data_IF_865351619286
#
_entry.id   IF_865351619286
#
_cell.length_a   1.000
_cell.length_b   1.000
_cell.length_c   1.000
_cell.angle_alpha   90.00
_cell.angle_beta   90.00
_cell.angle_gamma   90.00
#
_symmetry.space_group_name_H-M   'P 1'
#
loop_
_entity.id
_entity.type
_entity.pdbx_description
1 polymer ?
#
# COMPACT_ATOMS: atom_id res chain seq x y z
N UNK A 1 11.83 -11.70 -33.06
CA UNK A 1 12.20 -11.82 -31.43
C UNK A 1 12.07 -12.80 -30.57
N UNK A 2 12.90 -12.88 -29.66
CA UNK A 2 12.65 -14.30 -28.23
C UNK A 2 12.37 -13.01 -26.99
N UNK A 3 11.52 -14.00 -26.67
CA UNK A 3 10.99 -13.36 -25.52
C UNK A 3 9.56 -14.03 -24.49
N UNK A 4 9.83 -13.89 -23.33
CA UNK A 4 8.71 -14.76 -22.33
C UNK A 4 7.68 -14.16 -21.86
N UNK A 5 6.58 -14.35 -22.83
CA UNK A 5 5.66 -13.36 -23.07
C UNK A 5 4.40 -13.90 -22.41
N UNK A 6 3.83 -14.42 -21.86
CA UNK A 6 3.57 -15.76 -20.94
C UNK A 6 3.71 -15.44 -19.69
N UNK A 7 5.12 -15.36 -19.02
CA UNK A 7 6.20 -15.29 -17.70
C UNK A 7 5.47 -16.88 -17.71
N UNK A 8 5.78 -17.55 -18.21
CA UNK A 8 6.50 -19.35 -18.20
C UNK A 8 7.18 -19.81 -17.85
N UNK A 9 8.40 -18.87 -17.42
CA UNK A 9 10.24 -18.97 -18.04
C UNK A 9 11.03 -19.52 -18.96
N UNK A 10 10.02 -19.64 -19.68
CA UNK A 10 10.71 -20.43 -21.26
C UNK A 10 10.56 -19.01 -22.04
N UNK A 11 11.26 -19.18 -22.60
CA UNK A 11 11.97 -18.25 -23.98
C UNK A 11 11.18 -18.55 -25.04
N UNK A 12 9.74 -17.95 -25.45
CA UNK A 12 9.14 -17.76 -26.91
C UNK A 12 9.57 -17.78 -28.09
N UNK A 13 8.94 -17.77 -29.07
CA UNK A 13 9.57 -17.22 -30.52
C UNK A 13 8.36 -16.15 -31.24
N UNK A 14 8.46 -15.22 -31.66
CA UNK A 14 7.92 -13.96 -32.44
C UNK A 14 8.92 -14.29 -34.20
N UNK A 15 8.34 -14.87 -35.01
CA UNK A 15 8.60 -14.95 -36.58
C UNK A 15 8.26 -14.19 -37.05
N UNK A 16 8.48 -13.39 -38.21
CA UNK A 16 8.07 -12.20 -39.17
C UNK A 16 7.94 -13.32 -40.61
N UNK A 17 7.08 -13.04 -41.69
CA UNK A 17 6.84 -13.97 -42.67
C UNK A 17 6.06 -13.39 -43.78
N UNK A 18 6.39 -12.77 -44.71
CA UNK A 18 5.82 -11.77 -45.80
C UNK A 18 3.94 -12.33 -45.86
N UNK A 19 3.77 -13.57 -45.63
CA UNK A 19 2.17 -13.70 -45.52
C UNK A 19 1.51 -13.42 -43.98
N UNK A 20 2.03 -14.15 -43.11
CA UNK A 20 1.85 -13.47 -41.63
C UNK A 20 2.52 -14.37 -40.68
N UNK A 21 2.60 -13.46 -39.57
CA UNK A 21 3.67 -14.03 -38.22
C UNK A 21 3.40 -15.22 -37.82
N UNK A 22 4.31 -15.66 -36.98
CA UNK A 22 3.79 -16.75 -35.80
C UNK A 22 4.55 -16.23 -34.37
N UNK A 23 3.70 -16.60 -33.56
CA UNK A 23 3.88 -16.56 -32.38
C UNK A 23 3.88 -18.41 -31.79
N UNK A 24 5.21 -18.55 -31.54
CA UNK A 24 5.32 -20.11 -31.08
C UNK A 24 5.85 -19.98 -29.80
N UNK A 25 4.73 -20.62 -28.96
CA UNK A 25 5.06 -20.93 -27.30
C UNK A 25 5.96 -22.23 -27.33
N UNK A 26 7.03 -22.15 -26.26
CA UNK A 26 8.13 -23.13 -26.59
C UNK A 26 7.38 -23.83 -24.75
N UNK A 27 7.19 -25.23 -25.04
CA UNK A 27 6.95 -26.15 -23.99
C UNK A 27 7.65 -26.49 -23.16
N UNK A 28 9.09 -26.14 -22.93
CA UNK A 28 9.85 -26.49 -21.81
C UNK A 28 10.36 -27.78 -22.39
N UNK A 29 10.29 -28.07 -23.70
CA UNK A 29 10.81 -30.24 -23.65
C UNK A 29 11.82 -29.28 -25.12
N UNK A 30 11.94 -28.55 -25.50
CA UNK A 30 12.45 -28.03 -27.28
C UNK A 30 11.38 -28.30 -28.36
N UNK A 31 10.31 -28.16 -27.81
CA UNK A 31 8.95 -28.61 -28.78
C UNK A 31 8.48 -27.08 -28.61
N UNK A 32 7.93 -26.62 -29.90
CA UNK A 32 7.00 -24.82 -29.88
C UNK A 32 5.39 -25.67 -30.28
N UNK A 33 4.76 -24.97 -29.82
CA UNK A 33 2.91 -24.74 -30.17
C UNK A 33 3.22 -23.30 -31.17
N UNK A 34 2.65 -23.60 -32.26
CA UNK A 34 1.76 -22.27 -32.53
C UNK A 34 0.69 -21.72 -32.68
N UNK A 35 0.82 -20.74 -31.16
CA UNK A 35 -0.60 -20.11 -30.76
C UNK A 35 -0.75 -18.43 -30.80
N UNK A 36 -0.36 -18.51 -32.76
CA UNK A 36 -0.85 -17.31 -33.62
C UNK A 36 -2.32 -16.78 -33.18
N UNK A 37 -3.00 -17.76 -33.81
CA UNK A 37 -4.47 -17.38 -33.62
C UNK A 37 -4.99 -17.54 -32.81
N UNK A 38 -4.45 -18.25 -31.51
CA UNK A 38 -5.14 -18.02 -29.76
C UNK A 38 -4.83 -16.82 -29.54
N UNK A 39 -3.77 -16.26 -29.33
CA UNK A 39 -3.13 -14.75 -29.01
C UNK A 39 -3.79 -13.90 -29.52
N UNK A 40 -4.15 -13.94 -30.89
CA UNK A 40 -5.09 -12.84 -31.34
C UNK A 40 -4.11 -11.81 -32.74
N UNK A 41 -2.60 -12.96 -32.94
CA UNK A 41 -2.24 -12.49 -33.92
C UNK A 41 -2.64 -12.88 -35.55
N UNK A 42 -3.20 -13.86 -35.90
CA UNK A 42 -3.63 -13.97 -37.01
C UNK A 42 -4.23 -13.10 -37.66
N UNK A 43 -3.70 -12.10 -38.15
CA UNK A 43 -4.01 -11.27 -39.37
C UNK A 43 -2.87 -11.24 -40.55
N UNK A 44 -3.57 -11.33 -41.88
CA UNK A 44 -2.47 -11.58 -42.70
C UNK A 44 -1.94 -9.87 -42.97
N UNK A 45 -0.49 -10.34 -43.61
CA UNK A 45 0.36 -9.08 -43.48
C UNK A 45 2.17 -9.68 -43.69
N UNK A 46 2.24 -8.63 -44.63
CA UNK A 46 3.97 -8.90 -44.94
C UNK A 46 4.32 -8.49 -43.47
N UNK A 47 5.44 -8.99 -42.70
CA UNK A 47 5.96 -8.56 -41.45
C UNK A 47 7.21 -8.81 -41.66
N UNK A 48 7.91 -7.16 -41.45
CA UNK A 48 9.39 -7.60 -41.13
C UNK A 48 10.15 -7.43 -40.26
N UNK A 49 9.50 -7.48 -39.09
CA UNK A 49 10.26 -7.46 -37.85
C UNK A 49 9.28 -7.87 -36.98
N UNK A 50 9.69 -8.37 -35.25
CA UNK A 50 8.57 -7.86 -33.82
C UNK A 50 9.74 -7.83 -32.81
N UNK A 51 9.16 -7.10 -32.27
CA UNK A 51 9.87 -6.75 -31.22
C UNK A 51 9.33 -6.97 -29.40
N UNK A 52 9.16 -7.93 -29.01
CA UNK A 52 9.17 -7.61 -27.33
C UNK A 52 9.56 -6.35 -26.85
N UNK A 53 8.42 -5.73 -26.03
CA UNK A 53 8.53 -5.02 -24.79
C UNK A 53 7.40 -4.50 -23.54
N UNK A 54 7.76 -4.40 -22.58
CA UNK A 54 7.13 -4.12 -21.42
C UNK A 54 6.97 -2.81 -21.33
N UNK A 55 5.69 -2.35 -21.94
CA UNK A 55 5.92 -0.67 -22.53
C UNK A 55 4.76 0.07 -21.29
N UNK A 56 4.23 -0.47 -20.90
CA UNK A 56 2.89 0.24 -19.74
C UNK A 56 3.46 -0.10 -18.24
N UNK A 57 3.77 -1.10 -17.88
CA UNK A 57 5.09 -1.51 -16.79
C UNK A 57 3.97 -2.25 -16.31
N UNK A 58 3.15 -3.07 -16.74
CA UNK A 58 2.09 -3.97 -15.90
C UNK A 58 3.08 -4.93 -15.72
N UNK A 59 3.90 -5.68 -15.81
CA UNK A 59 4.89 -7.03 -15.93
C UNK A 59 4.32 -8.32 -16.95
N UNK A 60 3.73 -7.77 -17.90
CA UNK A 60 3.70 -8.14 -19.59
C UNK A 60 4.74 -7.89 -20.48
N UNK A 61 4.74 -8.88 -21.15
CA UNK A 61 5.44 -8.27 -23.26
C UNK A 61 4.47 -8.26 -23.99
N UNK A 62 4.23 -6.62 -24.26
CA UNK A 62 3.73 -6.60 -24.85
C UNK A 62 4.51 -6.66 -26.47
N UNK A 63 4.16 -6.45 -27.60
CA UNK A 63 4.74 -6.35 -29.13
C UNK A 63 4.52 -5.55 -30.16
N UNK A 64 5.13 -5.02 -30.34
CA UNK A 64 5.40 -4.19 -31.51
C UNK A 64 5.60 -5.04 -32.81
N UNK A 65 5.07 -4.77 -34.45
CA UNK A 65 5.14 -5.35 -35.56
C UNK A 65 5.50 -4.58 -36.51
N UNK A 66 6.22 -4.73 -37.47
CA UNK A 66 6.64 -3.61 -38.37
C UNK A 66 6.14 -4.03 -39.75
N UNK A 67 5.23 -3.63 -40.18
CA UNK A 67 4.79 -4.07 -41.48
C UNK A 67 5.25 -3.82 -43.18
N UNK A 68 4.61 -4.20 -43.73
CA UNK A 68 5.17 -3.73 -45.08
C UNK A 68 3.87 -3.71 -45.95
N UNK A 69 3.96 -2.06 -46.46
CA UNK A 69 2.84 -1.55 -47.34
C UNK A 69 1.58 -1.75 -46.15
N UNK A 70 1.58 -1.67 -45.08
CA UNK A 70 0.32 -1.27 -44.02
C UNK A 70 0.87 -0.52 -42.66
N UNK A 71 0.35 -0.37 -41.79
CA UNK A 71 0.42 0.48 -40.48
C UNK A 71 1.52 -0.58 -39.81
N UNK A 72 2.41 -0.33 -39.29
CA UNK A 72 2.91 -0.63 -37.92
C UNK A 72 1.95 -1.09 -36.75
N UNK A 73 1.86 -2.45 -36.15
CA UNK A 73 0.86 -2.48 -34.89
C UNK A 73 1.71 -2.43 -33.52
N UNK A 74 1.24 -1.75 -33.17
CA UNK A 74 1.56 -2.06 -31.39
C UNK A 74 0.51 -3.19 -31.19
N UNK A 75 1.03 -4.45 -30.19
CA UNK A 75 -0.21 -5.22 -29.89
C UNK A 75 -0.12 -5.74 -28.23
N UNK A 76 -0.70 -4.63 -27.50
CA UNK A 76 -0.74 -4.81 -25.79
C UNK A 76 -1.29 -5.96 -25.28
N UNK A 77 -0.46 -6.31 -25.05
CA UNK A 77 -0.52 -7.47 -24.22
C UNK A 77 -1.36 -7.59 -22.38
N UNK A 78 -2.42 -8.05 -22.34
CA UNK A 78 -3.53 -8.02 -21.84
C UNK A 78 -3.55 -9.38 -20.67
N UNK A 79 -3.54 -9.06 -19.48
CA UNK A 79 -4.18 -10.45 -18.64
C UNK A 79 -4.85 -11.43 -18.89
N UNK A 80 -5.76 -12.63 -19.95
CA UNK A 80 -6.45 -12.70 -20.07
C UNK A 80 -5.72 -14.14 -20.89
N UNK A 81 -7.12 -14.42 -21.48
CA UNK A 81 -6.90 -15.94 -22.52
C UNK A 81 -6.76 -15.72 -23.74
N UNK A 82 -6.56 -14.37 -24.22
CA UNK A 82 -6.10 -14.22 -26.03
C UNK A 82 -5.50 -12.79 -25.59
N UNK A 83 -4.28 -13.19 -25.48
CA UNK A 83 -3.38 -12.20 -24.64
C UNK A 83 -3.24 -10.86 -25.54
N UNK A 84 -3.10 -10.81 -26.83
CA UNK A 84 -2.46 -9.57 -27.78
C UNK A 84 -3.85 -8.61 -27.92
N UNK A 85 -4.08 -7.92 -27.67
CA UNK A 85 -4.95 -6.77 -28.68
C UNK A 85 -4.42 -5.63 -29.46
N UNK A 86 -4.73 -5.15 -30.66
CA UNK A 86 -4.30 -3.66 -31.32
C UNK A 86 -4.51 -2.74 -30.24
N UNK A 87 -3.70 -2.46 -30.21
CA UNK A 87 -3.58 -0.79 -29.51
C UNK A 87 -2.72 -0.14 -29.90
N UNK A 88 -2.47 -0.05 -31.33
CA UNK A 88 -1.73 1.47 -32.33
C UNK A 88 -2.29 2.14 -32.43
N UNK A 89 -4.00 2.43 -32.42
CA UNK A 89 -4.01 3.75 -32.19
C UNK A 89 -4.48 4.55 -30.77
N UNK A 90 -4.57 3.75 -29.44
CA UNK A 90 -3.90 3.64 -28.40
C UNK A 90 -2.21 4.99 -28.28
N UNK A 91 -1.88 3.86 -28.61
CA UNK A 91 -0.09 4.08 -28.27
C UNK A 91 0.27 5.48 -29.64
N UNK A 92 -0.85 5.24 -30.48
CA UNK A 92 -0.05 6.75 -31.56
C UNK A 92 0.47 6.17 -32.50
N UNK A 93 0.77 4.67 -32.45
CA UNK A 93 1.44 3.91 -34.19
C UNK A 93 0.31 3.90 -35.26
N UNK A 94 -0.99 4.85 -35.30
CA UNK A 94 -1.89 4.78 -36.18
C UNK A 94 -1.43 5.34 -37.27
N UNK A 95 -0.13 6.60 -37.16
CA UNK A 95 0.29 7.21 -38.36
C UNK A 95 1.87 6.70 -38.73
N UNK A 96 2.23 5.55 -38.08
CA UNK A 96 3.15 4.75 -38.35
C UNK A 96 2.99 3.97 -39.45
N UNK A 97 3.35 4.87 -40.86
CA UNK A 97 2.82 3.65 -42.51
C UNK A 97 4.17 4.02 -43.36
N UNK A 98 5.29 3.50 -42.39
CA UNK A 98 6.47 3.76 -42.94
C UNK A 98 6.79 2.11 -42.77
N UNK A 99 7.38 1.76 -43.74
CA UNK A 99 7.83 0.79 -44.13
C UNK A 99 9.68 0.27 -43.58
N UNK A 100 9.14 -0.08 -42.24
CA UNK A 100 10.31 -0.42 -40.88
C UNK A 100 10.60 -1.80 -41.12
N UNK A 101 11.97 -1.47 -41.04
CA UNK A 101 12.46 -2.80 -41.27
C UNK A 101 13.25 -2.91 -39.60
N UNK A 102 13.68 -2.24 -38.87
CA UNK A 102 14.24 -2.19 -38.27
C UNK A 102 13.80 -1.41 -36.68
N UNK A 103 14.08 -1.74 -35.89
CA UNK A 103 13.38 -1.22 -34.62
C UNK A 103 14.06 -1.59 -33.14
N UNK A 104 14.49 -0.68 -32.19
CA UNK A 104 15.08 -0.77 -30.87
C UNK A 104 14.28 -0.34 -29.98
N UNK A 105 14.48 -0.46 -28.31
CA UNK A 105 13.58 -0.16 -27.21
C UNK A 105 15.32 0.47 -26.05
N UNK A 106 14.38 1.22 -26.03
CA UNK A 106 15.39 1.46 -24.34
C UNK A 106 14.90 2.78 -23.90
N UNK A 107 14.62 2.76 -22.47
CA UNK A 107 14.28 4.06 -21.57
C UNK A 107 16.10 5.21 -22.16
N UNK A 108 15.50 6.45 -22.92
CA UNK A 108 16.60 7.48 -23.58
C UNK A 108 16.45 8.66 -22.77
N UNK A 109 15.54 8.96 -21.69
CA UNK A 109 14.88 9.93 -21.26
C UNK A 109 15.38 9.52 -19.48
N UNK A 110 15.56 8.25 -19.48
CA UNK A 110 15.19 8.19 -17.89
C UNK A 110 14.25 8.21 -17.29
N UNK A 111 13.44 8.43 -17.65
CA UNK A 111 11.88 8.33 -17.24
C UNK A 111 11.59 7.18 -16.40
N UNK A 112 11.95 6.04 -17.00
CA UNK A 112 11.49 4.45 -16.14
C UNK A 112 10.54 3.98 -17.04
N UNK A 113 9.92 4.64 -18.36
CA UNK A 113 9.25 4.23 -19.67
C UNK A 113 10.23 3.75 -20.54
N UNK A 114 9.78 2.50 -21.37
CA UNK A 114 10.50 1.93 -22.80
C UNK A 114 10.50 2.53 -23.76
N UNK A 115 10.99 3.59 -24.42
CA UNK A 115 10.92 4.18 -25.91
C UNK A 115 11.63 3.29 -26.94
N UNK A 116 10.99 3.57 -28.00
CA UNK A 116 11.46 2.94 -28.98
C UNK A 116 11.86 3.63 -30.48
N UNK A 117 12.76 3.44 -30.82
CA UNK A 117 13.65 3.80 -32.43
C UNK A 117 13.03 2.88 -33.07
N UNK A 118 12.54 3.47 -34.46
CA UNK A 118 12.93 2.71 -35.55
C UNK A 118 13.41 3.30 -36.61
N UNK A 119 13.66 2.42 -38.01
CA UNK A 119 14.63 3.19 -39.21
C UNK A 119 13.34 2.78 -40.49
N UNK A 120 13.48 3.22 -41.17
CA UNK A 120 12.40 3.37 -42.64
C UNK A 120 13.92 2.54 -43.47
N UNK A 121 13.38 1.69 -43.97
CA UNK A 121 14.77 1.75 -44.93
C UNK A 121 14.45 1.32 -46.19
N UNK A 122 12.78 1.10 -46.49
CA UNK A 122 12.78 1.37 -48.20
C UNK A 122 12.01 2.43 -48.93
N UNK A 123 12.31 3.31 -48.30
CA UNK A 123 11.04 4.84 -49.06
C UNK A 123 12.26 4.80 -50.32
N UNK A 124 11.29 5.34 -51.76
CA UNK A 124 12.08 5.40 -52.72
C UNK A 124 12.38 6.78 -52.94
N UNK A 125 11.77 7.80 -52.04
CA UNK A 125 11.62 9.11 -52.10
C UNK A 125 11.95 10.10 -51.05
N UNK A 126 12.03 9.47 -49.87
CA UNK A 126 12.00 10.40 -49.06
C UNK A 126 13.60 9.84 -48.44
N UNK A 127 14.42 10.58 -47.55
CA UNK A 127 15.83 10.61 -47.14
C UNK A 127 14.79 10.02 -45.93
N UNK A 128 15.93 8.11 -45.28
CA UNK A 128 15.13 7.57 -44.72
C UNK A 128 14.98 8.38 -43.21
N UNK A 129 13.61 8.06 -42.79
CA UNK A 129 13.31 8.31 -41.33
C UNK A 129 13.28 7.66 -40.51
N UNK A 130 14.56 8.09 -39.44
CA UNK A 130 14.83 7.89 -38.36
C UNK A 130 13.76 8.12 -37.27
N UNK A 131 12.97 7.59 -36.94
CA UNK A 131 12.02 7.89 -35.49
C UNK A 131 12.24 7.69 -34.05
N UNK A 132 12.12 8.43 -33.19
CA UNK A 132 12.22 8.07 -31.79
C UNK A 132 10.65 8.64 -31.37
N UNK A 133 10.22 7.32 -30.68
CA UNK A 133 8.68 7.86 -30.12
C UNK A 133 9.08 7.31 -29.05
N UNK A 134 9.01 8.67 -27.97
CA UNK A 134 9.35 8.65 -26.59
C UNK A 134 8.03 8.54 -25.87
N UNK A 135 7.63 7.64 -24.79
CA UNK A 135 6.70 6.94 -23.93
C UNK A 135 6.37 7.89 -22.98
N UNK A 136 5.13 8.26 -22.81
CA UNK A 136 5.21 9.16 -22.17
C UNK A 136 4.04 8.76 -20.70
N UNK A 137 4.50 7.44 -20.63
CA UNK A 137 4.22 7.03 -19.31
C UNK A 137 2.42 7.02 -18.41
N UNK A 138 1.86 6.24 -18.89
CA UNK A 138 0.34 6.95 -18.82
C UNK A 138 -0.61 5.84 -17.25
N UNK A 139 -0.12 5.27 -16.96
CA UNK A 139 -0.50 3.75 -16.47
C UNK A 139 -0.15 3.81 -15.10
N UNK A 140 1.05 5.08 -13.96
CA UNK A 140 1.37 4.96 -12.54
C UNK A 140 2.12 3.46 -11.85
N UNK A 141 2.37 2.83 -13.01
CA UNK A 141 2.71 1.49 -12.75
C UNK A 141 4.62 1.96 -12.93
N UNK A 142 5.31 0.86 -11.95
CA UNK A 142 6.61 1.11 -11.16
C UNK A 142 7.19 0.23 -12.53
N UNK A 143 8.86 0.38 -11.97
CA UNK A 143 9.82 -0.07 -12.96
C UNK A 143 10.66 -0.90 -12.41
N UNK A 144 11.68 -1.59 -12.95
CA UNK A 144 12.70 -1.50 -11.58
C UNK A 144 13.81 -2.59 -13.55
N UNK A 145 15.01 -1.39 -13.57
CA UNK A 145 15.81 -1.88 -14.54
C UNK A 145 17.41 -2.15 -13.96
N UNK A 146 17.66 -2.99 -14.99
CA UNK A 146 19.22 -3.61 -14.73
C UNK A 146 20.17 -3.26 -15.82
N UNK A 147 21.24 -2.88 -15.02
CA UNK A 147 22.58 -2.59 -15.87
C UNK A 147 23.38 -3.83 -15.34
N UNK A 148 24.22 -4.87 -15.77
CA UNK A 148 24.92 -5.76 -15.59
C UNK A 148 26.44 -5.48 -16.48
N UNK A 149 27.23 -5.80 -15.62
CA UNK A 149 28.59 -5.49 -15.88
C UNK A 149 29.38 -6.99 -15.71
N UNK A 150 29.35 -7.75 -16.64
CA UNK A 150 31.29 -9.04 -16.06
C UNK A 150 32.11 -8.06 -15.93
N UNK A 151 32.80 -8.81 -15.06
CA UNK A 151 34.47 -8.53 -14.85
C UNK A 151 35.10 -10.06 -15.15
N UNK A 152 34.68 -11.35 -14.87
CA UNK A 152 35.17 -13.00 -15.47
C UNK A 152 34.67 -13.36 -17.01
N UNK A 153 33.27 -12.84 -17.56
CA UNK A 153 32.51 -12.93 -18.17
C UNK A 153 32.70 -11.92 -19.01
N UNK A 154 32.28 -11.68 -20.24
CA UNK A 154 32.46 -10.87 -20.72
C UNK A 154 31.74 -9.28 -20.35
N UNK A 155 32.18 -8.28 -20.81
CA UNK A 155 31.85 -6.38 -20.02
C UNK A 155 30.59 -6.45 -20.18
N UNK A 156 29.43 -6.78 -21.13
CA UNK A 156 28.70 -6.57 -21.69
C UNK A 156 27.12 -7.60 -21.00
N UNK A 157 27.51 -7.97 -20.06
CA UNK A 157 27.15 -9.24 -19.60
C UNK A 157 26.50 -10.22 -20.35
N UNK A 158 26.58 -10.39 -22.13
CA UNK A 158 26.10 -10.85 -22.75
C UNK A 158 26.05 -12.78 -22.51
N UNK A 159 24.46 -12.68 -22.37
CA UNK A 159 24.36 -14.57 -22.01
C UNK A 159 23.96 -14.71 -20.38
N UNK A 160 23.77 -13.42 -19.73
CA UNK A 160 23.06 -13.38 -18.75
C UNK A 160 21.54 -13.68 -18.21
N UNK A 161 20.98 -14.80 -17.72
CA UNK A 161 19.33 -14.73 -17.42
C UNK A 161 19.16 -13.84 -16.12
N UNK A 162 17.78 -12.93 -16.28
CA UNK A 162 17.76 -12.58 -15.13
C UNK A 162 16.47 -12.77 -15.17
N UNK A 163 15.80 -12.98 -13.57
CA UNK A 163 14.53 -13.40 -13.33
C UNK A 163 14.48 -12.70 -11.86
N UNK A 164 13.04 -12.36 -12.14
CA UNK A 164 12.23 -11.20 -11.04
C UNK A 164 11.76 -12.00 -10.54
N UNK A 165 11.36 -12.12 -9.51
CA UNK A 165 9.83 -12.48 -8.50
C UNK A 165 9.28 -11.65 -7.88
N UNK A 166 7.53 -11.59 -8.19
CA UNK A 166 7.00 -10.53 -7.16
C UNK A 166 5.75 -11.18 -6.97
N UNK A 167 5.34 -11.35 -5.61
CA UNK A 167 3.82 -12.11 -5.30
C UNK A 167 3.46 -13.26 -5.84
N UNK A 168 4.32 -14.02 -6.34
CA UNK A 168 4.45 -15.28 -7.25
C UNK A 168 4.60 -15.32 -8.46
N UNK A 169 4.40 -14.01 -9.41
CA UNK A 169 4.66 -13.96 -10.55
C UNK A 169 5.94 -14.08 -10.90
N UNK A 170 6.81 -14.59 -12.00
CA UNK A 170 8.36 -14.29 -12.33
C UNK A 170 8.09 -13.80 -13.66
N UNK A 171 9.04 -12.84 -13.78
CA UNK A 171 9.52 -12.11 -15.25
C UNK A 171 10.74 -12.45 -15.39
N UNK A 172 11.43 -12.94 -16.48
CA UNK A 172 12.94 -12.96 -16.93
C UNK A 172 12.83 -12.40 -18.38
N UNK A 173 14.46 -11.73 -18.10
CA UNK A 173 14.80 -11.10 -19.39
C UNK A 173 16.33 -11.61 -19.79
N UNK A 174 16.92 -12.03 -21.01
CA UNK A 174 18.25 -12.28 -21.11
C UNK A 174 18.97 -11.17 -21.54
N UNK A 175 20.02 -11.02 -21.27
CA UNK A 175 21.23 -9.57 -21.54
C UNK A 175 21.44 -10.33 -23.11
N UNK A 176 20.78 -9.99 -24.60
CA UNK A 176 21.17 -10.17 -26.05
C UNK A 176 22.34 -9.33 -26.74
N UNK A 177 22.74 -9.98 -27.89
CA UNK A 177 23.75 -8.90 -28.57
C UNK A 177 23.18 -8.95 -29.39
N UNK A 178 22.30 -7.83 -30.33
CA UNK A 178 21.87 -7.63 -31.29
C UNK A 178 19.96 -7.49 -31.31
N UNK A 179 19.20 -7.52 -31.82
CA UNK A 179 18.13 -7.69 -31.85
C UNK A 179 17.40 -7.26 -33.49
N UNK A 180 16.32 -8.13 -33.99
CA UNK A 180 15.78 -8.09 -35.26
C UNK A 180 16.80 -7.53 -36.58
N UNK A 181 16.66 -7.07 -37.42
CA UNK A 181 17.62 -6.85 -38.63
C UNK A 181 18.56 -5.16 -38.41
N UNK A 182 19.94 -5.27 -38.62
CA UNK A 182 20.20 -4.16 -37.51
C UNK A 182 19.89 -3.16 -36.98
N UNK A 183 19.61 -3.66 -35.91
CA UNK A 183 19.25 -3.28 -34.63
C UNK A 183 19.84 -3.67 -33.46
N UNK A 184 19.46 -3.02 -32.28
CA UNK A 184 20.14 -3.51 -30.77
C UNK A 184 19.51 -2.65 -29.44
N UNK A 185 18.55 -3.09 -29.18
CA UNK A 185 18.06 -2.98 -27.41
C UNK A 185 18.82 -2.58 -26.51
N UNK A 186 18.85 -1.28 -26.34
CA UNK A 186 19.61 -1.15 -24.82
C UNK A 186 20.23 -2.56 -23.90
N UNK A 187 21.03 -2.48 -23.51
CA UNK A 187 22.03 -3.23 -22.97
C UNK A 187 20.99 -3.47 -20.96
N UNK A 188 20.41 -1.97 -20.98
CA UNK A 188 19.63 -2.21 -19.64
C UNK A 188 18.30 -3.20 -19.54
N UNK A 189 18.03 -4.09 -18.81
CA UNK A 189 17.26 -5.15 -18.58
C UNK A 189 16.24 -4.01 -17.64
N UNK A 190 15.04 -4.19 -18.64
CA UNK A 190 13.97 -3.44 -18.09
C UNK A 190 12.74 -4.24 -17.60
N UNK A 191 11.83 -4.23 -16.79
CA UNK A 191 10.98 -5.11 -16.21
C UNK A 191 9.84 -3.94 -15.18
N UNK A 192 8.57 -4.07 -16.14
CA UNK A 192 7.57 -3.38 -15.24
C UNK A 192 7.02 -3.80 -13.77
N UNK A 193 6.78 -3.80 -13.14
CA UNK A 193 6.06 -3.62 -11.66
C UNK A 193 4.81 -3.42 -11.15
N UNK A 194 4.05 -3.51 -12.32
CA UNK A 194 2.58 -2.76 -11.87
C UNK A 194 2.56 -1.72 -10.83
N UNK A 195 1.54 -1.92 -9.97
CA UNK A 195 1.47 -1.36 -8.63
C UNK A 195 2.26 -1.93 -7.35
N UNK A 196 3.61 -2.75 -7.64
CA UNK A 196 4.25 -3.42 -6.69
C UNK A 196 5.30 -2.30 -6.30
N UNK A 197 5.69 -1.82 -5.49
CA UNK A 197 6.60 -1.29 -4.87
C UNK A 197 8.09 -2.01 -4.52
N UNK A 198 8.22 -3.07 -4.25
CA UNK A 198 9.27 -3.89 -3.94
C UNK A 198 8.91 -5.19 -4.65
N UNK A 199 10.36 -5.53 -5.42
CA UNK A 199 10.49 -7.11 -5.86
C UNK A 199 10.74 -7.96 -4.79
N UNK A 200 10.20 -9.25 -4.55
CA UNK A 200 10.65 -10.04 -3.08
C UNK A 200 12.14 -10.62 -3.69
N UNK A 201 12.40 -10.92 -5.22
CA UNK A 201 13.85 -11.40 -5.11
C UNK A 201 13.79 -11.39 -6.93
N UNK A 202 15.37 -11.38 -7.09
CA UNK A 202 16.00 -11.15 -8.31
C UNK A 202 17.10 -12.24 -8.06
N UNK A 203 17.31 -13.05 -8.69
CA UNK A 203 18.09 -14.05 -9.73
C UNK A 203 18.76 -13.90 -10.89
N UNK A 204 20.13 -13.91 -11.00
CA UNK A 204 21.03 -13.33 -12.36
C UNK A 204 21.84 -14.82 -12.27
N UNK A 205 21.94 -15.54 -13.45
CA UNK A 205 23.02 -16.55 -13.93
C UNK A 205 23.17 -15.60 -14.61
N UNK A 206 24.67 -15.58 -14.16
CA UNK A 206 26.08 -15.08 -14.86
C UNK A 206 26.52 -16.12 -16.07
N UNK A 207 27.25 -15.71 -16.84
CA UNK A 207 27.63 -16.36 -18.49
C UNK A 207 28.51 -17.25 -18.03
N UNK A 208 29.36 -17.45 -16.60
CA UNK A 208 30.03 -18.35 -16.17
C UNK A 208 29.54 -19.66 -15.13
N UNK A 209 28.36 -19.09 -15.10
CA UNK A 209 27.84 -19.61 -13.99
C UNK A 209 27.63 -19.30 -12.57
N UNK A 210 28.10 -18.22 -12.44
CA UNK A 210 27.64 -17.26 -11.26
C UNK A 210 26.32 -17.38 -10.87
N UNK A 211 25.23 -17.60 -10.02
CA UNK A 211 24.18 -17.52 -9.54
C UNK A 211 24.10 -16.50 -8.44
N UNK A 212 23.76 -15.33 -8.51
CA UNK A 212 23.58 -14.00 -8.04
C UNK A 212 22.00 -13.86 -7.61
N UNK A 213 21.62 -14.17 -6.46
CA UNK A 213 20.43 -13.93 -5.17
C UNK A 213 20.43 -12.70 -4.94
N UNK A 214 19.16 -11.84 -5.38
CA UNK A 214 19.14 -10.26 -4.30
C UNK A 214 17.84 -10.23 -3.42
N UNK A 215 17.04 -9.63 -2.32
CA UNK A 215 16.35 -9.81 -1.83
C UNK A 215 15.80 -8.39 -1.86
N UNK A 216 14.30 -8.57 -1.36
CA UNK A 216 13.46 -6.94 -0.65
C UNK A 216 13.73 -5.72 -1.61
N UNK A 217 14.00 -5.37 -3.26
CA UNK A 217 14.67 -4.71 -3.81
C UNK A 217 13.04 -3.80 -4.30
N UNK A 218 13.75 -2.40 -3.83
CA UNK A 218 12.60 -1.22 -4.06
C UNK A 218 12.31 -1.03 -5.46
N UNK A 219 11.64 -1.02 -6.35
CA UNK A 219 11.10 -0.04 -7.64
C UNK A 219 11.65 1.28 -7.96
N UNK A 220 11.73 1.40 -9.06
CA UNK A 220 11.51 2.74 -9.50
C UNK A 220 12.92 3.25 -9.50
N UNK A 221 13.89 2.40 -9.66
CA UNK A 221 15.21 2.72 -9.99
C UNK A 221 16.10 1.98 -11.29
N UNK A 222 17.25 2.18 -11.24
CA UNK A 222 18.29 1.02 -12.27
C UNK A 222 19.31 0.31 -11.33
N UNK A 223 19.10 -0.75 -11.04
CA UNK A 223 20.52 -1.25 -10.44
C UNK A 223 21.70 -1.24 -11.51
N UNK A 224 22.70 -0.77 -11.11
CA UNK A 224 24.18 -1.16 -11.63
C UNK A 224 24.72 -2.77 -11.02
N UNK A 225 24.65 -3.47 -11.43
CA UNK A 225 25.17 -4.82 -10.64
C UNK A 225 26.71 -5.79 -11.40
N UNK A 226 27.19 -5.65 -10.56
CA UNK A 226 28.63 -6.16 -11.36
C UNK A 226 29.07 -7.70 -10.70
N UNK A 227 29.48 -8.39 -11.84
CA UNK A 227 29.77 -9.81 -11.08
C UNK A 227 30.68 -9.88 -10.77
N UNK A 228 30.19 -10.75 -9.01
CA UNK A 228 31.13 -11.42 -8.19
C UNK A 228 31.65 -10.57 -7.63
N UNK A 229 31.11 -9.09 -7.51
CA UNK A 229 31.71 -8.22 -6.50
C UNK A 229 30.65 -8.12 -5.39
N UNK A 230 29.26 -8.61 -5.19
CA UNK A 230 28.65 -8.46 -4.20
C UNK A 230 28.89 -9.32 -3.37
N UNK A 231 28.69 -8.36 -2.06
CA UNK A 231 28.58 -8.80 -0.50
C UNK A 231 27.70 -8.93 0.05
N UNK A 232 27.56 -9.71 0.40
CA UNK A 232 25.94 -10.51 0.64
C UNK A 232 26.44 -10.06 2.76
N UNK A 233 25.77 -10.13 3.41
CA UNK A 233 24.72 -10.08 4.78
C UNK A 233 24.01 -9.46 5.28
N UNK A 234 23.56 -9.33 6.25
CA UNK A 234 22.38 -8.53 6.77
C UNK A 234 22.38 -6.75 6.25
N UNK A 235 21.71 -5.91 5.58
CA UNK A 235 21.92 -5.05 5.35
C UNK A 235 21.20 -3.88 6.20
N UNK A 236 20.01 -4.43 7.24
CA UNK A 236 19.33 -3.61 8.07
C UNK A 236 19.78 -3.30 9.13
N UNK A 237 19.96 -1.81 9.36
CA UNK A 237 20.63 -1.48 10.58
C UNK A 237 19.68 -1.55 11.97
N UNK A 238 18.64 -2.31 11.94
CA UNK A 238 17.97 -2.76 12.80
C UNK A 238 17.54 -3.82 13.24
N UNK A 239 18.68 -4.63 12.37
CA UNK A 239 18.57 -6.03 12.89
C UNK A 239 19.90 -6.46 13.83
N UNK A 240 20.11 -7.68 14.68
CA UNK A 240 21.02 -8.04 15.28
C UNK A 240 22.28 -8.07 14.66
N UNK A 241 22.17 -9.13 13.82
CA UNK A 241 23.59 -9.09 13.02
C UNK A 241 23.62 -8.33 11.69
N UNK A 242 23.33 -6.86 11.71
CA UNK A 242 23.80 -5.84 10.70
C UNK A 242 25.18 -5.63 10.55
N UNK A 243 25.40 -6.43 9.10
CA UNK A 243 26.86 -5.95 8.27
C UNK A 243 26.57 -4.56 7.70
N UNK A 244 28.00 -3.54 8.40
CA UNK A 244 27.87 -2.56 7.70
C UNK A 244 28.69 -2.32 5.94
N UNK A 245 29.31 -3.30 5.92
CA UNK A 245 30.19 -3.82 4.74
C UNK A 245 29.63 -4.34 3.77
N UNK A 246 28.24 -5.40 3.93
CA UNK A 246 27.33 -5.87 3.00
C UNK A 246 26.43 -4.90 2.24
N UNK A 247 26.57 -5.30 0.88
CA UNK A 247 25.98 -4.63 -0.20
C UNK A 247 24.87 -4.76 -0.85
N UNK A 248 24.31 -6.12 -0.25
CA UNK A 248 22.99 -6.71 -0.80
C UNK A 248 22.59 -7.67 0.53
N UNK A 249 21.24 -7.81 0.82
CA UNK A 249 20.25 -8.38 1.75
C UNK A 249 20.53 -9.97 1.52
N UNK A 250 20.88 -10.48 2.12
CA UNK A 250 21.21 -12.16 1.70
C UNK A 250 19.86 -12.76 2.64
N UNK A 251 18.95 -12.51 2.82
CA UNK A 251 17.86 -12.71 4.37
C UNK A 251 18.49 -13.05 5.54
N UNK A 252 19.81 -12.75 6.01
CA UNK A 252 19.84 -13.68 6.81
C UNK A 252 19.88 -12.76 8.16
N UNK A 253 19.13 -11.56 8.20
CA UNK A 253 18.59 -10.31 9.25
C UNK A 253 17.67 -11.22 10.19
N UNK A 254 18.49 -11.27 11.70
CA UNK A 254 17.81 -11.21 12.76
C UNK A 254 17.70 -10.48 13.55
N UNK A 255 16.05 -10.95 13.68
CA UNK A 255 15.34 -9.61 14.55
C UNK A 255 14.87 -10.38 15.67
N UNK A 256 14.95 -9.54 16.92
CA UNK A 256 14.52 -9.88 18.04
C UNK A 256 12.76 -9.94 18.20
N UNK A 257 12.45 -11.69 18.04
CA UNK A 257 11.41 -11.83 18.08
C UNK A 257 10.57 -11.64 19.81
N UNK A 258 9.60 -11.00 20.24
CA UNK A 258 9.13 -11.19 21.56
C UNK A 258 7.90 -10.61 21.24
N UNK A 259 6.80 -10.26 22.32
CA UNK A 259 5.68 -10.11 22.60
C UNK A 259 5.61 -8.31 21.94
N UNK A 260 6.22 -7.51 22.30
CA UNK A 260 5.91 -6.22 22.84
C UNK A 260 6.09 -6.06 24.57
N UNK A 261 5.95 -4.93 24.81
CA UNK A 261 5.57 -4.58 26.28
C UNK A 261 4.25 -4.64 26.54
N UNK A 262 3.87 -5.61 27.91
CA UNK A 262 2.70 -6.16 28.11
C UNK A 262 2.23 -5.04 29.35
N UNK A 263 0.95 -4.79 29.59
CA UNK A 263 0.38 -4.19 30.95
C UNK A 263 -1.00 -3.43 29.88
N UNK A 264 -1.44 -3.11 31.67
CA UNK A 264 -2.68 -1.97 31.00
C UNK A 264 -2.70 -0.64 30.11
N UNK A 265 -3.34 -0.78 29.19
CA UNK A 265 -3.74 0.30 27.93
C UNK A 265 -4.95 1.42 28.71
N UNK A 266 -5.56 1.06 29.67
CA UNK A 266 -6.60 1.91 29.94
C UNK A 266 -6.26 2.17 31.63
N UNK A 267 -4.77 2.90 32.07
CA UNK A 267 -4.48 2.46 33.22
C UNK A 267 -5.10 3.97 33.93
N UNK A 268 -5.76 4.14 35.11
CA UNK A 268 -6.22 5.02 35.69
C UNK A 268 -4.98 6.01 36.80
N UNK A 269 -5.37 7.30 36.53
CA UNK A 269 -4.15 7.58 36.66
C UNK A 269 -3.72 7.39 38.50
N UNK A 270 -3.00 7.90 38.96
CA UNK A 270 -2.67 7.87 40.58
C UNK A 270 -2.69 6.15 41.16
N UNK A 271 -2.72 5.46 39.88
CA UNK A 271 -2.35 4.27 40.23
C UNK A 271 -1.15 3.32 39.97
N UNK A 272 -0.54 2.53 40.37
CA UNK A 272 0.53 1.60 40.23
C UNK A 272 -0.03 0.58 39.54
N UNK A 273 0.53 0.53 38.10
CA UNK A 273 0.41 -0.37 37.42
C UNK A 273 1.69 -1.04 37.01
N UNK A 274 2.02 -2.40 36.94
CA UNK A 274 3.48 -3.08 36.21
C UNK A 274 3.28 -3.46 34.85
N UNK A 275 4.02 -2.86 34.14
CA UNK A 275 4.68 -3.50 32.83
C UNK A 275 5.91 -4.40 32.10
N UNK A 276 5.58 -5.31 31.46
CA UNK A 276 6.38 -6.37 31.77
C UNK A 276 6.99 -6.28 30.09
N UNK A 277 7.63 -6.84 30.16
CA UNK A 277 8.67 -7.80 28.84
C UNK A 277 9.49 -8.93 29.11
N UNK A 278 9.18 -9.53 27.82
CA UNK A 278 10.11 -10.90 27.65
C UNK A 278 11.48 -10.49 28.32
N UNK A 279 11.85 -11.70 28.70
CA UNK A 279 13.25 -11.87 29.62
C UNK A 279 14.01 -11.79 28.33
N UNK A 280 14.98 -11.64 28.03
CA UNK A 280 16.13 -11.87 27.44
C UNK A 280 17.76 -11.44 28.07
N UNK A 281 17.61 -13.34 28.15
CA UNK A 281 19.30 -13.22 28.86
C UNK A 281 20.58 -12.66 28.25
N UNK A 282 21.33 -11.95 29.35
CA UNK A 282 22.23 -10.93 28.54
C UNK A 282 22.13 -9.17 27.52
N UNK A 283 20.89 -9.32 27.97
CA UNK A 283 20.01 -7.47 27.08
C UNK A 283 20.20 -6.68 28.54
N UNK A 284 20.31 -5.74 28.35
CA UNK A 284 20.56 -4.20 29.34
C UNK A 284 19.11 -3.74 28.55
N UNK A 285 18.04 -3.04 29.80
CA UNK A 285 16.62 -2.63 29.53
C UNK A 285 16.50 -1.12 29.94
N UNK A 286 16.49 -0.03 29.01
CA UNK A 286 15.97 1.28 29.47
C UNK A 286 14.38 1.91 28.87
N UNK A 287 13.68 1.94 29.97
CA UNK A 287 12.43 2.25 30.22
C UNK A 287 12.32 3.51 30.11
N UNK A 288 11.67 4.40 29.23
CA UNK A 288 11.39 5.96 29.38
C UNK A 288 10.12 6.42 29.40
N UNK A 289 9.55 7.03 30.05
CA UNK A 289 8.16 7.45 30.09
C UNK A 289 7.66 8.84 29.90
N UNK A 290 6.64 9.22 28.99
CA UNK A 290 5.43 10.69 29.05
C UNK A 290 4.26 10.20 29.42
N UNK A 291 3.75 11.32 30.29
CA UNK A 291 2.41 11.48 31.15
C UNK A 291 2.60 10.45 32.07
N UNK A 292 3.78 10.12 32.56
CA UNK A 292 3.87 9.20 33.99
C UNK A 292 5.25 9.19 34.66
N UNK A 293 5.60 8.16 35.68
CA UNK A 293 6.53 8.15 36.82
C UNK A 293 7.04 6.96 36.53
N UNK A 294 8.30 6.14 36.00
CA UNK A 294 8.76 4.74 36.74
C UNK A 294 8.84 5.55 38.01
N UNK A 295 8.45 3.95 39.14
CA UNK A 295 8.87 4.26 40.51
C UNK A 295 9.84 3.11 41.21
N UNK A 296 9.98 2.22 39.98
CA UNK A 296 11.03 1.06 40.33
C UNK A 296 11.10 0.02 39.15
N UNK A 297 11.89 -0.61 38.82
CA UNK A 297 12.24 -1.67 37.71
C UNK A 297 13.11 -1.10 36.73
N UNK A 298 13.69 -0.10 36.74
CA UNK A 298 14.54 0.61 35.61
C UNK A 298 16.24 -0.46 35.31
N UNK A 299 16.25 -0.51 34.25
CA UNK A 299 17.70 -1.69 34.24
C UNK A 299 16.57 -3.16 34.20
N UNK A 300 15.51 -3.33 34.18
CA UNK A 300 15.23 -4.64 34.12
C UNK A 300 14.03 -5.10 33.08
N UNK A 301 13.04 -5.87 33.14
CA UNK A 301 12.29 -6.72 31.90
C UNK A 301 10.90 -6.00 32.78
N UNK A 302 10.85 -5.61 33.98
CA UNK A 302 9.64 -5.21 34.48
C UNK A 302 9.80 -3.41 35.04
N UNK A 303 8.68 -3.12 35.16
CA UNK A 303 8.70 -2.07 35.61
C UNK A 303 7.47 -1.57 36.16
N UNK A 304 7.36 -1.14 37.54
CA UNK A 304 6.23 -0.33 38.20
C UNK A 304 6.17 1.05 37.51
N UNK A 305 4.99 1.63 37.27
CA UNK A 305 4.63 2.64 36.37
C UNK A 305 3.26 3.56 37.23
N UNK A 306 3.42 4.92 37.72
CA UNK A 306 2.34 5.21 37.91
C UNK A 306 1.95 6.60 36.66
N UNK A 307 0.88 6.54 36.26
CA UNK A 307 0.55 7.89 35.19
C UNK A 307 0.03 8.91 36.01
N UNK A 308 0.36 10.28 35.47
CA UNK A 308 0.08 11.44 36.25
C UNK A 308 -1.13 12.18 35.57
N UNK A 309 -0.98 12.10 34.26
CA UNK A 309 -1.90 12.91 33.08
C UNK A 309 -3.13 11.74 32.76
N UNK A 310 -4.29 12.76 32.86
CA UNK A 310 -5.60 11.99 31.51
C UNK A 310 -5.25 11.82 30.23
N UNK A 311 -4.23 12.57 29.88
CA UNK A 311 -3.90 12.32 28.57
C UNK A 311 -3.50 11.50 27.87
N UNK A 312 -3.23 11.19 26.49
CA UNK A 312 -2.07 9.81 26.15
C UNK A 312 -0.69 9.22 26.55
N UNK A 313 -0.63 8.49 27.39
CA UNK A 313 0.38 8.10 27.81
C UNK A 313 1.47 7.50 27.23
N UNK A 314 2.59 7.81 27.09
CA UNK A 314 3.55 6.83 25.98
C UNK A 314 4.74 6.03 27.15
N UNK A 315 5.01 4.81 27.02
CA UNK A 315 5.73 4.03 27.34
C UNK A 315 6.53 3.57 26.80
N UNK A 316 8.22 3.79 26.57
CA UNK A 316 8.78 3.31 25.59
C UNK A 316 10.33 2.23 26.30
N UNK A 317 10.16 1.28 25.68
CA UNK A 317 11.39 0.27 26.35
C UNK A 317 12.70 0.41 24.80
N UNK A 318 14.02 0.83 25.25
CA UNK A 318 14.83 0.15 24.48
C UNK A 318 15.49 -1.08 24.75
N UNK A 319 15.94 -1.91 24.67
CA UNK A 319 17.06 -3.33 24.74
C UNK A 319 18.53 -2.91 24.19
N UNK A 320 19.56 -3.35 24.52
CA UNK A 320 20.47 -3.56 23.87
C UNK A 320 21.21 -4.63 24.43
N UNK A 321 21.57 -5.51 23.75
CA UNK A 321 22.38 -6.75 23.81
C UNK A 321 23.94 -7.23 23.47
N UNK A 322 24.05 -8.29 23.17
CA UNK A 322 25.67 -8.73 22.65
C UNK A 322 25.94 -8.19 21.35
N UNK A 323 26.78 -8.04 20.66
CA UNK A 323 27.32 -7.52 19.53
C UNK A 323 26.35 -6.26 18.76
N UNK A 324 25.78 -5.42 19.82
CA UNK A 324 25.65 -3.96 19.53
C UNK A 324 24.25 -4.64 19.16
N UNK A 325 23.16 -5.33 19.70
CA UNK A 325 21.76 -5.71 18.69
C UNK A 325 21.11 -4.57 19.92
N UNK A 326 20.25 -3.55 19.47
CA UNK A 326 19.24 -2.89 20.03
C UNK A 326 17.86 -2.59 19.26
N UNK A 327 17.31 -3.03 19.85
CA UNK A 327 15.49 -2.88 20.24
C UNK A 327 14.73 -1.89 20.51
N UNK A 328 13.78 -0.91 20.00
CA UNK A 328 13.06 -0.03 20.81
C UNK A 328 11.23 -0.21 20.75
N UNK A 329 11.02 -0.55 21.68
CA UNK A 329 9.12 -0.82 21.51
C UNK A 329 8.42 0.38 22.35
N UNK A 330 6.83 0.43 22.29
CA UNK A 330 6.19 1.54 22.46
C UNK A 330 5.25 1.17 22.87
N UNK A 331 4.35 1.30 23.71
CA UNK A 331 3.39 1.38 24.38
C UNK A 331 2.40 2.95 24.26
N UNK A 332 1.13 2.29 23.72
CA UNK A 332 0.26 3.82 23.70
C UNK A 332 -0.70 3.52 24.67
N UNK A 333 -0.89 4.62 26.06
CA UNK A 333 -1.64 4.47 26.86
C UNK A 333 -3.26 5.67 26.82
N UNK A 334 -4.47 4.99 27.39
CA UNK A 334 -5.71 6.04 26.99
C UNK A 334 -5.68 5.95 28.65
N UNK A 335 -5.22 6.89 29.42
CA UNK A 335 -5.49 6.87 31.38
C UNK A 335 -6.82 7.53 31.55
N UNK A 336 -7.44 6.86 32.29
CA UNK A 336 -8.67 7.36 33.12
C UNK A 336 -8.86 7.56 34.80
N UNK A 337 -9.81 8.60 34.93
CA UNK A 337 -9.47 9.49 36.06
C UNK A 337 -10.59 8.62 36.75
N UNK A 338 -9.80 8.55 38.16
CA UNK A 338 -10.70 7.55 39.52
C UNK A 338 -11.85 7.81 39.40
N UNK A 339 -12.41 9.09 39.42
CA UNK A 339 -13.26 9.18 39.71
C UNK A 339 -14.27 11.08 39.24
N UNK A 340 -15.10 10.78 39.06
CA UNK A 340 -16.04 12.41 38.11
C UNK A 340 -16.41 12.61 39.52
N UNK A 341 -16.32 13.50 39.68
CA UNK A 341 -17.27 15.09 41.15
C UNK A 341 -18.00 14.18 41.04
N UNK A 342 -19.10 14.15 42.16
CA UNK A 342 -20.43 14.98 42.03
C UNK A 342 -21.50 15.12 41.19
N UNK A 343 -22.37 14.80 40.54
CA UNK A 343 -23.33 16.00 39.19
C UNK A 343 -24.45 15.61 40.02
N UNK A 344 -24.89 16.74 40.55
CA UNK A 344 -26.08 17.09 41.23
C UNK A 344 -26.92 16.40 40.51
N UNK A 345 -28.17 15.35 40.86
CA UNK A 345 -29.11 14.79 40.54
C UNK A 345 -30.43 15.53 40.62
N UNK A 346 -30.93 15.69 39.43
CA UNK A 346 -32.56 16.50 39.06
C UNK A 346 -33.47 15.00 39.24
N UNK A 347 -33.99 15.01 40.65
CA UNK A 347 -34.96 14.25 40.33
C UNK A 347 -36.24 14.51 39.71
N UNK A 348 -36.81 13.33 38.46
CA UNK A 348 -38.15 14.35 37.69
C UNK A 348 -38.83 12.70 37.97
N UNK A 349 -40.25 13.11 37.89
CA UNK A 349 -41.11 11.92 38.24
C UNK A 349 -42.44 12.26 37.13
N UNK A 350 -42.91 11.20 36.51
CA UNK A 350 -44.56 11.45 35.24
C UNK A 350 -45.49 10.53 36.32
N UNK A 351 -46.90 11.20 36.64
CA UNK A 351 -47.80 10.25 36.15
C UNK A 351 -49.23 10.62 35.88
N UNK A 352 -50.03 10.00 35.59
CA UNK A 352 -50.96 10.06 34.46
C UNK A 352 -52.28 10.99 35.58
N UNK A 353 -53.18 11.74 34.96
CA UNK A 353 -54.25 12.33 35.31
C UNK A 353 -55.52 11.72 35.11
N UNK A 354 -56.52 11.26 35.69
CA UNK A 354 -57.46 10.41 35.37
C UNK A 354 -58.41 11.03 35.48
N UNK A 355 -58.57 12.84 35.28
CA UNK A 355 -60.01 13.49 35.37
C UNK A 355 -60.46 14.11 34.69
N UNK A 356 -59.56 14.53 33.25
CA UNK A 356 -59.92 15.54 31.97
C UNK A 356 -59.45 15.02 30.43
N UNK A 357 -59.18 13.52 30.41
CA UNK A 357 -59.08 12.92 29.55
C UNK A 357 -58.04 13.47 28.32
N UNK A 358 -57.02 14.64 28.96
CA UNK A 358 -55.90 14.86 28.32
C UNK A 358 -54.74 14.13 29.30
N UNK A 359 -53.97 13.65 28.68
CA UNK A 359 -53.02 12.33 29.62
C UNK A 359 -51.98 13.29 30.09
N UNK A 360 -51.69 13.93 30.92
CA UNK A 360 -50.30 14.72 31.31
C UNK A 360 -49.60 14.69 33.12
N UNK A 361 -48.23 15.31 32.65
CA UNK A 361 -47.22 14.33 33.71
C UNK A 361 -46.36 15.36 34.15
N UNK A 362 -46.08 15.39 35.81
CA UNK A 362 -44.57 16.06 35.55
C UNK A 362 -44.52 15.91 37.34
N UNK A 363 -43.48 16.21 37.73
CA UNK A 363 -42.73 16.46 39.02
C UNK A 363 -41.59 17.64 39.56
N UNK A 364 -40.90 17.96 40.64
CA UNK A 364 -40.61 19.28 40.79
C UNK A 364 -39.21 18.86 41.81
N UNK A 365 -37.90 19.57 41.39
CA UNK A 365 -36.81 20.23 42.34
C UNK A 365 -37.17 21.57 42.69
N UNK A 366 -36.73 22.34 43.59
CA UNK A 366 -36.33 23.58 44.58
C UNK A 366 -35.96 24.37 43.24
N UNK A 367 -36.36 24.91 41.93
CA UNK A 367 -35.93 25.76 41.38
C UNK A 367 -35.85 27.30 41.57
N UNK A 368 -34.41 27.72 42.61
CA UNK A 368 -33.96 29.11 43.04
C UNK A 368 -34.46 29.64 41.72
N UNK A 369 -34.99 31.28 42.06
CA UNK A 369 -35.09 32.43 41.55
C UNK A 369 -33.83 32.62 40.71
N UNK A 370 -34.03 32.22 39.36
CA UNK A 370 -32.89 32.10 37.87
C UNK A 370 -33.41 33.37 37.32
N UNK A 371 -32.04 34.47 36.84
CA UNK A 371 -32.17 35.18 35.92
C UNK A 371 -32.21 34.79 34.22
N UNK A 372 -31.88 33.31 33.79
CA UNK A 372 -31.88 32.90 32.82
C UNK A 372 -33.41 31.95 32.46
N UNK A 373 -33.95 32.19 31.22
CA UNK A 373 -34.98 31.21 31.09
C UNK A 373 -35.11 30.10 31.12
N UNK A 374 -35.42 29.25 31.81
CA UNK A 374 -35.20 27.65 32.20
C UNK A 374 -36.06 26.86 30.85
N UNK A 375 -35.00 25.89 30.02
CA UNK A 375 -35.73 24.94 28.71
C UNK A 375 -35.45 23.64 29.77
N UNK A 376 -37.25 23.50 29.51
CA UNK A 376 -37.24 21.39 29.61
C UNK A 376 -37.63 21.10 28.33
N UNK A 377 -36.87 19.88 28.16
CA UNK A 377 -37.28 19.19 27.02
C UNK A 377 -37.35 17.58 27.66
N UNK A 378 -38.73 16.87 26.65
CA UNK A 378 -38.48 15.14 26.85
C UNK A 378 -38.18 14.85 25.81
N UNK A 379 -37.35 13.93 25.59
CA UNK A 379 -37.00 13.24 24.79
C UNK A 379 -37.13 11.71 24.81
N UNK A 380 -37.42 10.82 23.37
CA UNK A 380 -37.09 9.48 23.18
C UNK A 380 -35.88 8.80 23.39
N UNK A 381 -35.79 7.72 23.82
CA UNK A 381 -34.87 6.87 24.17
C UNK A 381 -33.69 7.25 22.72
N UNK A 382 -34.24 7.94 21.22
CA UNK A 382 -33.66 7.86 20.39
C UNK A 382 -33.34 9.01 20.19
N UNK A 383 -33.03 10.16 21.24
CA UNK A 383 -32.51 11.48 21.02
C UNK A 383 -33.92 12.52 20.25
N UNK A 384 -35.09 12.14 20.08
CA UNK A 384 -35.77 13.04 19.25
C UNK A 384 -36.74 13.66 20.45
N UNK A 385 -36.75 15.22 20.27
CA UNK A 385 -37.60 15.76 21.48
C UNK A 385 -39.27 15.39 20.96
N UNK A 386 -39.70 14.73 22.16
CA UNK A 386 -41.22 14.63 21.75
C UNK A 386 -41.90 15.68 22.30
N UNK A 387 -41.51 16.80 23.74
CA UNK A 387 -42.29 17.67 23.86
C UNK A 387 -41.31 18.55 24.83
N UNK A 388 -41.44 20.27 24.69
CA UNK A 388 -40.32 21.03 25.04
C UNK A 388 -41.69 22.31 25.97
N UNK A 389 -40.65 22.56 26.63
CA UNK A 389 -41.13 24.31 27.60
C UNK A 389 -40.08 24.90 28.37
N UNK A 390 -40.85 26.44 27.71
CA UNK A 390 -39.49 27.25 28.12
C UNK A 390 -40.24 28.04 29.32
N UNK A 391 -39.46 27.71 30.58
CA UNK A 391 -40.36 28.84 31.74
C UNK A 391 -39.41 30.25 32.10
N UNK A 392 -40.04 31.57 31.77
CA UNK A 392 -39.60 32.97 31.78
C UNK A 392 -39.80 33.55 33.10
N UNK A 393 -40.51 32.98 34.23
CA UNK A 393 -41.01 34.05 35.30
C UNK A 393 -40.18 32.78 36.79
N UNK A 394 -39.52 34.35 37.25
CA UNK A 394 -38.91 34.22 38.74
C UNK A 394 -39.90 33.45 39.73
N UNK A 395 -39.88 32.09 39.75
CA UNK A 395 -40.87 31.28 40.79
C UNK A 395 -39.95 31.57 42.07
N UNK A 396 -40.93 31.41 43.36
CA UNK A 396 -40.64 32.07 44.70
C UNK A 396 -40.59 30.69 45.24
N UNK A 397 -39.78 29.63 44.72
CA UNK A 397 -39.61 28.01 45.30
C UNK A 397 -40.68 27.47 45.24
N UNK A 398 -41.95 27.54 44.65
CA UNK A 398 -43.23 26.71 44.38
C UNK A 398 -43.48 25.64 42.77
N UNK A 399 -43.99 25.07 43.37
CA UNK A 399 -44.71 23.80 42.54
C UNK A 399 -45.13 24.86 40.88
N UNK A 400 -44.53 25.05 40.23
CA UNK A 400 -44.87 25.73 38.73
C UNK A 400 -45.65 23.90 37.68
N UNK A 401 -46.76 23.82 37.42
CA UNK A 401 -47.06 23.27 36.57
C UNK A 401 -46.83 23.55 35.39
N UNK A 402 -46.81 22.33 34.63
CA UNK A 402 -45.86 22.60 33.40
C UNK A 402 -47.21 21.52 32.40
N UNK A 403 -47.78 21.60 31.23
CA UNK A 403 -48.02 20.73 30.67
C UNK A 403 -48.08 20.88 28.89
N UNK A 404 -48.07 19.61 28.51
CA UNK A 404 -47.76 19.04 26.81
C UNK A 404 -49.12 18.97 26.01
N UNK A 405 -49.48 19.35 25.51
CA UNK A 405 -50.18 19.00 24.41
C UNK A 405 -50.26 17.37 23.81
N UNK A 406 -49.15 16.43 24.22
CA UNK A 406 -48.89 14.98 23.05
C UNK A 406 -48.78 14.43 24.16
N UNK A 407 -49.85 13.38 23.83
CA UNK A 407 -49.95 12.20 25.07
C UNK A 407 -48.46 10.94 24.29
N UNK A 408 -47.65 10.92 25.62
CA UNK A 408 -46.67 10.09 25.99
C UNK A 408 -47.10 8.51 25.66
N UNK A 409 -46.47 7.57 25.28
CA UNK A 409 -47.11 6.43 25.37
C UNK A 409 -45.67 5.75 26.50
N UNK A 410 -46.29 4.64 27.41
CA UNK A 410 -45.58 4.27 28.46
C UNK A 410 -44.23 3.39 27.88
N UNK A 411 -43.29 4.08 28.72
CA UNK A 411 -41.85 3.75 27.96
C UNK A 411 -40.80 4.44 29.00
N UNK A 412 -39.45 4.34 28.41
CA UNK A 412 -38.60 5.31 29.06
C UNK A 412 -38.24 6.65 28.46
N UNK A 413 -37.82 7.49 29.09
CA UNK A 413 -37.84 8.88 28.14
C UNK A 413 -36.69 9.50 29.29
N UNK A 414 -35.72 10.40 28.05
CA UNK A 414 -34.89 11.56 28.91
C UNK A 414 -35.78 12.82 28.65
N UNK A 415 -35.41 13.30 30.25
CA UNK A 415 -35.68 14.79 30.26
C UNK A 415 -34.50 15.12 30.15
N UNK A 416 -34.52 16.29 29.43
CA UNK A 416 -33.09 17.47 29.28
C UNK A 416 -33.45 18.78 30.03
N UNK A 417 -32.96 19.10 31.00
CA UNK A 417 -32.65 20.54 31.30
C UNK A 417 -31.85 21.58 30.93
N UNK A 418 -32.19 23.12 30.56
CA UNK A 418 -31.24 23.81 30.46
C UNK A 418 -31.66 25.08 30.74
N UNK A 419 -30.21 25.59 31.72
CA UNK A 419 -30.34 27.13 32.29
C UNK A 419 -29.46 27.92 32.05
N UNK A 420 -29.30 28.69 31.04
CA UNK A 420 -28.18 29.29 29.87
C UNK A 420 -27.51 27.97 29.87
N UNK A 421 -25.65 28.51 29.85
CA UNK A 421 -25.03 27.22 29.52
C UNK A 421 -25.11 25.66 30.29
N UNK A 422 -25.59 25.48 31.14
CA UNK A 422 -25.72 24.39 31.76
C UNK A 422 -26.92 23.84 31.09
N UNK A 423 -26.37 22.45 31.09
CA UNK A 423 -26.84 21.75 30.62
C UNK A 423 -27.16 20.21 31.50
N UNK A 424 -28.55 19.50 31.74
CA UNK A 424 -28.16 18.14 32.55
C UNK A 424 -29.46 17.07 32.26
N UNK A 425 -28.90 15.93 32.23
CA UNK A 425 -30.40 15.06 31.66
C UNK A 425 -30.77 13.83 32.82
N UNK A 426 -31.84 13.89 32.64
CA UNK A 426 -32.62 12.31 33.97
C UNK A 426 -33.40 11.63 33.04
N UNK A 427 -33.31 10.39 33.20
CA UNK A 427 -33.72 9.04 33.12
C UNK A 427 -35.48 8.93 33.67
N UNK A 428 -36.73 9.11 32.82
CA UNK A 428 -37.98 9.04 33.37
C UNK A 428 -38.18 7.84 32.65
N UNK A 429 -39.15 7.04 34.09
CA UNK A 429 -40.26 5.76 33.42
C UNK A 429 -41.62 6.08 33.75
N UNK A 430 -42.28 6.36 31.90
CA UNK A 430 -43.82 6.64 32.04
C UNK A 430 -44.33 5.20 32.00
N UNK A 431 -44.71 4.89 33.68
CA UNK A 431 -46.02 3.32 33.92
C UNK A 431 -47.25 3.83 33.04
#
# INVERSE_FOLDING_TARGET
SVGDYDNDGWLDLFTSDIDSCKLLRNMGNGTFEDRTLEEGLDFEAFTWSGLFMDADNDMDLDLHISTYGSHNRFMENISGAASFVDASTAWGFQFDFDDEASGAFGDVNGDGHPDFSSIEQYAPDIDNRHSLWINQGTTGNHFLKFRLVGTTSNRMAVGSVIRVYTDGIQQMRRVGCGENFASQNSYVQHFGMASYSVADSIHILWPDGLDTTLYDIAVDQTLTLIEGNEVFGCTDPEACNYEPESTWDDGSCQYIETSGIQGDTMPTIEQVYIYTFDLLEGFDYLWEIAGGDILSGQGTHEVEVVWNSSETGLLTLTISGPDSCMAQYSLVTQNVLSSLEDQVVWNFRIYPNPSDGHELFMVFSRIGGSEYPIGIEILDTSGRVMAEQILTKKSNNQLTRIEFDQKLQQGIYIVRYSEGDYMNYSKVVVD
#
